data_IF_937562870807
#
_entry.id   IF_937562870807
#
_cell.length_a   1.000
_cell.length_b   1.000
_cell.length_c   1.000
_cell.angle_alpha   90.00
_cell.angle_beta   90.00
_cell.angle_gamma   90.00
#
_symmetry.space_group_name_H-M   'P 1'
#
loop_
_entity.id
_entity.type
_entity.pdbx_description
1 polymer ?
#
# COMPACT_ATOMS: atom_id res chain seq x y z
N UNK A 1 28.33 3.81 -1.41
CA UNK A 1 27.18 3.36 -2.78
C UNK A 1 25.99 4.45 -2.95
N UNK A 2 25.82 5.42 -4.14
CA UNK A 2 25.18 6.57 -3.81
C UNK A 2 23.57 5.19 -3.94
N UNK A 3 23.14 5.82 -3.09
CA UNK A 3 21.33 5.57 -3.02
C UNK A 3 20.46 6.69 -3.92
N UNK A 4 20.36 6.24 -4.63
CA UNK A 4 19.00 5.99 -6.28
C UNK A 4 18.19 6.76 -5.64
N UNK A 5 17.89 7.95 -4.98
CA UNK A 5 16.63 8.10 -4.53
C UNK A 5 15.75 8.02 -6.04
N UNK A 6 14.66 7.09 -5.82
CA UNK A 6 13.63 7.15 -6.90
C UNK A 6 12.34 7.55 -6.40
N UNK A 7 11.94 8.62 -7.66
CA UNK A 7 10.97 9.73 -7.55
C UNK A 7 9.44 9.44 -7.90
N UNK A 8 8.86 9.50 -7.39
CA UNK A 8 7.34 8.72 -7.79
C UNK A 8 7.33 9.34 -9.08
N UNK A 9 7.46 10.14 -10.13
CA UNK A 9 7.11 10.34 -11.33
C UNK A 9 8.11 9.33 -11.87
N UNK A 10 8.83 8.31 -11.60
CA UNK A 10 9.28 7.56 -12.37
C UNK A 10 8.89 5.88 -11.96
N UNK A 11 7.99 5.73 -10.80
CA UNK A 11 6.82 4.83 -10.49
C UNK A 11 5.55 5.15 -11.26
N UNK A 12 4.98 6.13 -11.33
CA UNK A 12 3.59 6.87 -11.28
C UNK A 12 2.95 5.81 -12.79
N UNK A 13 1.77 5.71 -12.97
CA UNK A 13 0.97 5.57 -14.21
C UNK A 13 0.57 6.85 -14.96
N UNK A 14 1.21 6.94 -16.14
CA UNK A 14 1.10 8.64 -16.66
C UNK A 14 -0.31 8.67 -17.31
N UNK A 15 -0.86 7.32 -17.81
CA UNK A 15 -1.80 7.28 -18.09
C UNK A 15 -3.12 7.51 -17.56
N UNK A 16 -4.15 8.89 -17.17
CA UNK A 16 -4.82 9.40 -16.34
C UNK A 16 -6.28 8.77 -17.27
N UNK A 17 -7.02 7.94 -16.80
CA UNK A 17 -8.54 8.04 -17.23
C UNK A 17 -9.22 8.72 -16.41
N UNK A 18 -10.14 9.83 -17.21
CA UNK A 18 -10.88 10.66 -16.10
C UNK A 18 -12.46 10.41 -16.47
N UNK A 19 -13.12 10.77 -16.40
CA UNK A 19 -14.43 10.47 -16.37
C UNK A 19 -15.21 12.04 -15.69
N UNK A 20 -16.76 12.37 -16.47
CA UNK A 20 -17.07 13.63 -15.74
C UNK A 20 -18.23 13.37 -14.36
N UNK A 21 -17.84 14.22 -14.19
CA UNK A 21 -18.89 14.45 -12.52
C UNK A 21 -20.20 14.19 -12.59
N UNK A 22 -20.80 14.61 -13.89
CA UNK A 22 -22.25 14.27 -14.25
C UNK A 22 -22.59 12.93 -14.86
N UNK A 23 -21.63 11.77 -14.92
CA UNK A 23 -21.70 10.62 -14.93
C UNK A 23 -22.34 9.63 -13.77
N UNK A 24 -22.93 8.63 -13.81
CA UNK A 24 -23.45 8.00 -13.28
C UNK A 24 -22.27 6.64 -12.84
N UNK A 25 -22.87 5.95 -11.74
CA UNK A 25 -21.46 4.83 -11.57
C UNK A 25 -21.71 3.79 -12.78
N UNK A 26 -22.74 3.29 -13.00
CA UNK A 26 -22.72 2.30 -14.43
C UNK A 26 -21.80 2.89 -15.69
N UNK A 27 -21.60 3.89 -15.85
CA UNK A 27 -20.88 4.62 -16.68
C UNK A 27 -19.50 4.06 -16.46
N UNK A 28 -19.31 4.71 -15.04
CA UNK A 28 -17.59 4.74 -14.43
C UNK A 28 -17.37 2.97 -14.68
N UNK A 29 -18.33 2.18 -14.36
CA UNK A 29 -18.07 1.09 -14.35
C UNK A 29 -17.85 0.19 -15.39
N UNK A 30 -18.42 0.54 -16.48
CA UNK A 30 -18.40 0.22 -17.96
C UNK A 30 -16.92 0.55 -18.41
N UNK A 31 -16.90 2.39 -18.17
CA UNK A 31 -15.13 2.34 -18.69
C UNK A 31 -14.16 1.76 -17.96
N UNK A 32 -13.98 1.86 -16.50
CA UNK A 32 -13.32 1.02 -15.71
C UNK A 32 -12.61 -0.65 -16.77
N UNK A 33 -14.08 -1.18 -16.96
CA UNK A 33 -13.96 -2.92 -17.64
C UNK A 33 -13.40 -2.47 -18.74
N UNK A 34 -14.14 -1.66 -19.56
CA UNK A 34 -13.78 -1.52 -20.76
C UNK A 34 -12.27 -1.34 -21.22
N UNK A 35 -11.50 -0.59 -20.12
CA UNK A 35 -9.85 0.18 -19.75
C UNK A 35 -9.11 -0.71 -19.39
N UNK A 36 -9.45 -1.68 -18.51
CA UNK A 36 -9.06 -2.86 -17.66
C UNK A 36 -7.99 -1.62 -16.85
N UNK A 37 -9.03 -1.09 -15.75
CA UNK A 37 -8.41 -0.23 -14.84
C UNK A 37 -9.76 -0.22 -14.11
N UNK A 38 -9.32 0.16 -12.49
CA UNK A 38 -9.48 0.01 -10.87
C UNK A 38 -10.26 1.21 -10.55
N UNK A 39 -9.68 2.78 -11.17
CA UNK A 39 -9.70 3.56 -10.90
C UNK A 39 -10.49 4.75 -12.20
N UNK A 40 -10.72 5.84 -11.82
CA UNK A 40 -10.96 7.03 -12.79
C UNK A 40 -10.88 8.53 -11.93
N UNK A 41 -10.02 9.72 -12.34
CA UNK A 41 -9.92 10.71 -12.03
C UNK A 41 -11.74 11.31 -12.27
N UNK A 42 -12.31 11.83 -11.85
CA UNK A 42 -13.88 12.77 -11.76
C UNK A 42 -13.16 14.18 -11.92
N UNK A 43 -13.90 14.10 -13.12
CA UNK A 43 -13.54 16.24 -13.23
C UNK A 43 -14.44 16.77 -13.36
N UNK A 44 -15.00 17.75 -13.19
CA UNK A 44 -15.59 18.70 -13.09
C UNK A 44 -16.00 18.92 -14.91
N UNK A 45 -17.34 19.31 -15.41
CA UNK A 45 -18.21 19.08 -16.10
C UNK A 45 -17.98 20.41 -16.90
N UNK A 46 -17.70 21.74 -16.47
CA UNK A 46 -17.44 23.13 -17.05
C UNK A 46 -15.98 22.86 -17.54
N UNK A 47 -15.30 23.09 -16.18
CA UNK A 47 -13.81 23.39 -16.19
C UNK A 47 -12.83 22.26 -16.42
N UNK A 48 -13.10 20.92 -16.22
CA UNK A 48 -12.26 19.99 -16.80
C UNK A 48 -11.36 19.67 -15.33
N UNK A 49 -11.28 20.31 -14.35
CA UNK A 49 -10.78 20.03 -13.33
C UNK A 49 -10.79 18.64 -12.25
N UNK A 50 -9.86 18.50 -11.55
CA UNK A 50 -10.22 17.02 -10.86
C UNK A 50 -10.87 17.39 -9.63
N UNK A 51 -11.64 17.34 -9.30
CA UNK A 51 -12.73 16.64 -8.62
C UNK A 51 -12.99 15.97 -7.49
N UNK A 52 -11.92 14.71 -7.76
CA UNK A 52 -12.42 13.44 -6.67
C UNK A 52 -12.15 12.24 -7.87
N UNK A 53 -11.77 10.93 -6.89
CA UNK A 53 -11.47 10.14 -7.49
C UNK A 53 -12.88 8.71 -7.26
N UNK A 54 -13.06 7.52 -7.99
CA UNK A 54 -14.34 6.85 -8.06
C UNK A 54 -13.21 5.74 -8.14
N UNK A 55 -13.53 4.59 -7.59
CA UNK A 55 -12.46 3.50 -7.95
C UNK A 55 -13.75 2.14 -8.02
N UNK A 56 -13.08 0.61 -8.22
CA UNK A 56 -14.06 -0.46 -7.88
C UNK A 56 -14.41 -0.37 -6.61
N UNK A 57 -13.56 -0.09 -5.71
CA UNK A 57 -14.53 -0.46 -3.97
C UNK A 57 -14.94 0.38 -3.72
N UNK A 58 -15.71 1.80 -4.26
CA UNK A 58 -16.26 3.19 -4.52
C UNK A 58 -17.81 2.30 -4.95
N UNK A 59 -18.04 1.66 -6.02
CA UNK A 59 -19.08 1.01 -6.58
C UNK A 59 -19.17 -0.46 -5.50
N UNK A 60 -18.30 -1.13 -5.34
CA UNK A 60 -19.00 -2.29 -4.42
C UNK A 60 -19.08 -1.85 -2.92
N UNK A 61 -19.23 -0.86 -2.43
CA UNK A 61 -19.09 -0.16 -0.97
C UNK A 61 -20.36 0.60 -1.21
N UNK A 62 -20.33 1.81 -2.19
CA UNK A 62 -21.36 2.45 -2.05
C UNK A 62 -22.93 2.50 -2.89
N UNK A 63 -22.90 1.24 -4.12
CA UNK A 63 -23.54 0.95 -5.00
C UNK A 63 -23.96 -0.87 -4.70
N UNK A 64 -22.94 -1.86 -5.37
CA UNK A 64 -23.75 -3.15 -5.18
C UNK A 64 -23.97 -3.21 -3.21
N UNK A 65 -23.54 -2.80 -2.21
CA UNK A 65 -23.75 -3.26 -0.74
C UNK A 65 -25.05 -2.75 -0.50
N UNK A 66 -25.82 -1.46 -1.06
CA UNK A 66 -26.37 -0.84 -0.78
C UNK A 66 -27.77 -1.09 -1.68
N UNK A 67 -27.55 -2.25 -2.58
CA UNK A 67 -28.35 -2.41 -3.31
C UNK A 67 -28.98 -1.45 -4.47
N UNK A 68 -27.82 -0.27 -4.61
CA UNK A 68 -28.45 0.94 -5.24
C UNK A 68 -28.34 1.07 -6.89
N UNK A 69 -29.09 1.13 -7.44
CA UNK A 69 -29.51 1.72 -9.02
C UNK A 69 -28.12 2.50 -9.42
N UNK A 70 -27.26 1.59 -10.42
CA UNK A 70 -25.78 2.01 -10.58
C UNK A 70 -26.43 2.79 -11.93
N UNK A 71 -27.28 3.21 -12.73
CA UNK A 71 -27.80 3.73 -13.62
C UNK A 71 -28.38 5.59 -13.07
N UNK A 72 -28.83 5.15 -11.50
CA UNK A 72 -29.44 6.74 -10.96
C UNK A 72 -28.43 7.06 -10.38
N UNK A 73 -27.31 6.40 -9.90
CA UNK A 73 -26.55 6.63 -9.09
C UNK A 73 -25.32 7.66 -9.31
N UNK A 74 -25.52 9.14 -9.19
CA UNK A 74 -24.21 9.96 -9.78
C UNK A 74 -22.96 9.84 -8.72
N UNK A 75 -22.12 9.98 -9.79
CA UNK A 75 -20.53 9.71 -9.54
C UNK A 75 -20.38 10.98 -7.63
N UNK A 76 -20.75 11.97 -8.05
CA UNK A 76 -20.87 12.61 -6.96
C UNK A 76 -21.29 12.06 -5.48
N UNK A 77 -22.00 11.01 -5.40
CA UNK A 77 -22.24 10.69 -4.40
C UNK A 77 -21.55 9.75 -4.17
N UNK A 78 -20.96 8.87 -4.91
CA UNK A 78 -19.86 7.96 -4.32
C UNK A 78 -18.27 8.03 -4.89
N UNK A 79 -17.85 8.83 -5.30
CA UNK A 79 -16.91 9.38 -5.26
C UNK A 79 -15.82 9.83 -4.07
N UNK A 80 -14.27 9.13 -4.11
CA UNK A 80 -13.76 10.32 -3.08
C UNK A 80 -13.07 11.74 -2.77
N UNK A 81 -13.29 12.29 -2.43
CA UNK A 81 -12.90 13.82 -2.61
C UNK A 81 -12.71 14.08 -0.64
N UNK A 82 -11.84 15.37 -0.25
CA UNK A 82 -10.95 15.94 -1.41
C UNK A 82 -10.00 14.73 -1.97
N UNK A 83 -9.42 15.17 -3.22
CA UNK A 83 -8.27 14.00 -3.39
C UNK A 83 -7.14 14.45 -2.91
N UNK A 84 -6.50 12.82 -2.37
CA UNK A 84 -5.29 13.12 -1.63
C UNK A 84 -3.95 12.63 -3.22
N UNK A 85 -2.98 13.97 -3.00
CA UNK A 85 -2.12 14.52 -3.62
C UNK A 85 -0.71 13.95 -3.47
N UNK A 86 0.25 13.63 -4.08
CA UNK A 86 1.73 13.81 -4.07
C UNK A 86 2.34 14.55 -4.82
N UNK A 87 3.58 14.98 -4.92
CA UNK A 87 4.68 15.56 -5.81
C UNK A 87 5.17 14.45 -6.93
N UNK A 88 5.46 14.64 -7.84
CA UNK A 88 6.15 13.63 -8.86
C UNK A 88 7.42 13.63 -8.10
N UNK A 89 8.10 14.60 -7.85
CA UNK A 89 9.77 14.84 -7.31
C UNK A 89 10.03 14.09 -6.10
N UNK A 90 8.77 13.98 -4.94
CA UNK A 90 8.66 13.41 -3.91
C UNK A 90 9.52 11.99 -4.05
N UNK A 91 10.35 11.87 -2.77
CA UNK A 91 10.91 10.17 -2.87
C UNK A 91 9.71 8.77 -2.43
N UNK A 92 9.71 8.11 -2.89
CA UNK A 92 8.62 7.02 -3.41
C UNK A 92 8.26 6.89 -1.76
N UNK A 93 8.93 6.84 -0.50
CA UNK A 93 8.51 6.24 0.69
C UNK A 93 7.51 7.53 0.89
N UNK A 94 7.57 8.74 0.79
CA UNK A 94 6.67 9.47 1.17
C UNK A 94 5.04 9.21 0.66
N UNK A 95 5.29 8.76 -0.47
CA UNK A 95 3.29 7.88 -0.81
C UNK A 95 3.33 6.69 -0.76
N UNK A 96 4.09 6.18 0.13
CA UNK A 96 3.45 5.07 1.01
C UNK A 96 3.54 5.92 2.14
N UNK A 97 3.59 6.60 2.93
CA UNK A 97 3.52 7.44 4.09
C UNK A 97 2.04 7.94 4.01
N UNK A 98 1.80 9.16 2.64
CA UNK A 98 0.34 9.15 2.93
C UNK A 98 -0.36 8.54 2.54
N UNK A 99 -0.64 7.16 1.24
CA UNK A 99 -1.35 6.30 1.64
C UNK A 99 -1.80 5.73 2.75
N UNK A 100 -0.76 5.76 3.61
CA UNK A 100 -1.04 4.84 4.91
C UNK A 100 -2.05 6.11 5.94
N UNK A 101 -1.47 6.65 6.00
CA UNK A 101 -2.07 8.18 7.16
C UNK A 101 -3.38 8.42 6.39
N UNK A 102 -3.79 8.90 5.62
CA UNK A 102 -5.53 8.83 4.65
C UNK A 102 -6.14 7.46 4.35
N UNK A 103 -5.26 6.69 4.67
CA UNK A 103 -5.99 5.08 4.13
C UNK A 103 -6.59 4.95 3.01
N UNK A 104 -5.97 5.45 2.04
CA UNK A 104 -6.19 5.54 0.53
C UNK A 104 -5.34 4.77 -0.23
N UNK A 105 -5.38 4.24 -1.08
CA UNK A 105 -4.52 3.41 -2.22
C UNK A 105 -4.23 3.84 -3.51
N UNK A 106 -4.48 5.12 -3.94
CA UNK A 106 -4.89 5.66 -5.14
C UNK A 106 -4.35 7.63 -4.52
N UNK A 107 -2.74 7.81 -4.82
CA UNK A 107 -2.83 8.84 -4.92
C UNK A 107 -2.70 9.79 -6.28
N UNK A 108 -2.94 10.64 -6.47
CA UNK A 108 -2.96 12.05 -7.59
C UNK A 108 -1.46 11.93 -7.72
N UNK A 109 -0.42 12.30 -8.56
CA UNK A 109 0.11 12.89 -8.73
C UNK A 109 0.61 13.65 -9.60
N UNK A 110 0.60 14.80 -8.94
CA UNK A 110 0.75 16.79 -9.48
C UNK A 110 1.93 17.41 -9.21
N UNK A 111 2.01 18.17 -10.49
CA UNK A 111 3.60 18.88 -10.66
C UNK A 111 2.91 20.00 -9.67
N UNK A 112 4.36 20.40 -8.59
CA UNK A 112 4.68 21.62 -7.71
C UNK A 112 3.35 21.30 -6.79
N UNK A 113 2.81 20.43 -6.69
CA UNK A 113 2.15 20.47 -5.92
C UNK A 113 0.67 21.16 -6.16
N UNK A 114 0.59 21.16 -7.56
CA UNK A 114 -0.97 22.09 -8.48
C UNK A 114 -1.71 21.11 -8.34
N UNK A 115 -3.00 20.45 -8.07
CA UNK A 115 -4.00 19.91 -8.06
C UNK A 115 -4.51 19.99 -9.96
N UNK A 116 -4.31 21.27 -10.76
CA UNK A 116 -4.79 20.91 -11.68
C UNK A 116 -3.87 20.76 -12.90
N UNK A 117 -2.74 20.31 -12.21
CA UNK A 117 -1.48 19.98 -13.03
C UNK A 117 -1.46 18.44 -13.11
N UNK A 118 -1.89 17.58 -13.14
CA UNK A 118 -2.36 16.04 -12.53
C UNK A 118 -1.44 14.94 -13.48
N UNK A 119 -0.18 14.88 -13.32
CA UNK A 119 0.75 13.74 -13.92
C UNK A 119 0.63 12.32 -14.04
N UNK A 120 -0.07 11.90 -13.36
CA UNK A 120 -0.48 10.46 -13.37
C UNK A 120 -0.89 10.15 -12.11
N UNK A 121 -0.58 8.65 -11.81
CA UNK A 121 -1.41 8.01 -10.24
C UNK A 121 -0.40 6.76 -9.78
N UNK A 122 -0.19 7.39 -8.97
CA UNK A 122 0.20 6.37 -7.91
C UNK A 122 -0.16 4.85 -7.03
N UNK A 123 0.45 4.06 -7.08
CA UNK A 123 -0.84 2.75 -6.57
C UNK A 123 0.02 1.80 -5.51
N UNK A 124 -0.25 0.99 -4.84
CA UNK A 124 0.76 -0.41 -4.16
C UNK A 124 0.97 -1.04 -5.29
N UNK A 125 0.42 -1.21 -6.25
CA UNK A 125 1.20 -2.19 -7.32
C UNK A 125 2.42 -1.39 -8.25
N UNK A 126 2.77 0.02 -8.04
CA UNK A 126 3.70 0.26 -8.73
C UNK A 126 5.17 0.06 -7.59
N UNK A 127 5.17 0.41 -6.59
CA UNK A 127 5.83 -0.24 -5.54
C UNK A 127 6.44 -1.53 -5.54
N UNK A 128 5.43 -2.73 -5.83
CA UNK A 128 5.77 -3.97 -6.00
C UNK A 128 6.33 -4.22 -7.42
N UNK A 129 6.42 -3.52 -8.05
CA UNK A 129 6.94 -3.23 -9.40
C UNK A 129 8.27 -2.85 -9.09
N UNK A 130 8.53 -1.96 -8.29
CA UNK A 130 9.72 -1.03 -7.79
C UNK A 130 10.44 -1.94 -6.94
N UNK A 131 9.90 -2.63 -5.85
CA UNK A 131 10.54 -3.44 -4.69
C UNK A 131 10.94 -4.76 -5.47
N UNK A 132 10.37 -5.48 -6.93
CA UNK A 132 11.31 -6.39 -7.21
C UNK A 132 12.19 -5.98 -8.05
N UNK A 133 12.14 -4.93 -8.68
CA UNK A 133 13.99 -4.63 -9.59
C UNK A 133 14.52 -3.81 -8.80
N UNK A 134 14.16 -3.81 -7.25
CA UNK A 134 15.73 -3.05 -6.44
C UNK A 134 15.95 -3.61 -5.09
N UNK A 135 14.87 -4.46 -4.99
CA UNK A 135 15.18 -5.01 -4.10
C UNK A 135 15.85 -6.43 -4.18
N UNK A 136 16.97 -6.51 -3.52
CA UNK A 136 18.12 -7.86 -3.35
C UNK A 136 17.28 -8.38 -2.03
N UNK A 137 16.81 -9.42 -2.67
CA UNK A 137 16.02 -10.49 -1.00
C UNK A 137 17.45 -11.19 -0.67
N UNK A 138 18.70 -11.32 -1.13
CA UNK A 138 19.41 -12.31 -0.48
C UNK A 138 19.93 -11.17 0.32
N UNK A 139 20.24 -9.66 0.45
CA UNK A 139 21.06 -8.59 0.93
C UNK A 139 20.29 -8.52 1.99
N UNK A 140 18.69 -8.49 2.03
CA UNK A 140 17.70 -8.54 3.02
C UNK A 140 17.58 -9.47 3.92
N UNK A 141 17.93 -10.50 3.36
CA UNK A 141 18.00 -12.06 4.29
C UNK A 141 19.54 -12.10 4.82
N UNK A 142 20.16 -11.57 4.17
CA UNK A 142 21.82 -11.19 4.92
C UNK A 142 21.50 -9.93 6.09
N UNK A 143 21.32 -9.15 6.13
CA UNK A 143 20.95 -8.10 7.11
C UNK A 143 19.87 -8.59 8.06
N UNK A 144 19.05 -9.26 7.68
CA UNK A 144 18.07 -10.10 9.03
C UNK A 144 18.95 -11.07 9.68
N UNK A 145 19.33 -11.61 9.46
CA UNK A 145 20.53 -12.73 9.83
C UNK A 145 21.52 -12.03 10.45
N UNK A 146 22.32 -11.02 10.16
CA UNK A 146 23.24 -10.54 10.75
C UNK A 146 22.74 -9.19 12.10
N UNK A 147 21.70 -8.78 12.03
CA UNK A 147 20.43 -8.50 13.31
C UNK A 147 20.38 -9.41 14.19
N UNK A 148 19.80 -10.76 13.47
CA UNK A 148 19.47 -11.69 14.34
C UNK A 148 21.14 -11.90 15.56
N UNK A 149 22.43 -12.06 14.54
CA UNK A 149 22.93 -12.43 15.12
C UNK A 149 23.95 -11.30 16.21
N UNK A 150 23.85 -10.24 16.00
CA UNK A 150 24.36 -9.28 16.79
C UNK A 150 23.32 -8.94 18.35
N UNK A 151 21.75 -9.38 17.91
CA UNK A 151 21.10 -9.24 19.38
C UNK A 151 21.83 -10.79 20.13
N UNK A 152 21.86 -12.05 19.16
CA UNK A 152 22.39 -12.97 20.02
C UNK A 152 23.39 -12.82 20.86
N UNK A 153 24.52 -11.90 20.23
CA UNK A 153 25.81 -11.97 20.98
C UNK A 153 25.75 -10.97 22.46
N UNK A 154 24.85 -9.96 21.95
CA UNK A 154 24.58 -9.03 23.06
C UNK A 154 23.44 -9.68 24.20
N UNK A 155 23.02 -10.73 23.86
CA UNK A 155 22.43 -11.51 24.65
C UNK A 155 23.39 -12.03 25.68
N UNK A 156 24.02 -13.22 25.21
CA UNK A 156 25.17 -13.79 25.45
C UNK A 156 26.33 -13.08 26.40
N UNK A 157 26.66 -11.81 26.13
CA UNK A 157 27.44 -10.45 26.50
C UNK A 157 26.74 -10.52 27.67
N UNK A 158 25.62 -10.26 27.91
CA UNK A 158 24.64 -9.83 28.88
C UNK A 158 24.58 -11.04 30.02
N UNK A 159 24.12 -12.19 29.37
CA UNK A 159 24.16 -13.37 30.09
C UNK A 159 25.19 -13.47 31.08
N UNK A 160 26.53 -13.64 30.61
CA UNK A 160 28.15 -13.82 31.05
C UNK A 160 28.58 -12.92 31.95
N UNK A 161 27.90 -11.11 31.79
CA UNK A 161 27.81 -10.25 32.79
C UNK A 161 27.16 -10.81 34.03
N UNK A 162 25.84 -11.31 33.71
CA UNK A 162 25.05 -11.57 35.18
C UNK A 162 25.59 -12.80 35.99
N UNK A 163 26.13 -13.60 35.20
CA UNK A 163 26.84 -14.57 35.54
C UNK A 163 28.05 -14.72 36.73
N UNK A 164 28.81 -13.79 36.49
CA UNK A 164 30.08 -13.10 36.55
C UNK A 164 29.53 -12.44 37.97
N UNK A 165 28.11 -11.45 38.31
CA UNK A 165 27.97 -10.84 39.09
C UNK A 165 27.07 -11.68 40.35
N UNK A 166 26.73 -13.14 39.54
CA UNK A 166 26.04 -13.87 40.58
C UNK A 166 24.33 -13.41 40.69
N UNK A 167 24.24 -13.19 39.80
CA UNK A 167 22.88 -12.33 40.21
C UNK A 167 21.93 -13.61 39.14
N UNK A 168 22.21 -14.35 37.85
CA UNK A 168 21.69 -15.63 37.39
C UNK A 168 20.68 -16.70 38.36
N UNK A 169 19.37 -16.97 38.29
CA UNK A 169 18.83 -17.52 39.48
C UNK A 169 19.08 -19.22 38.75
N UNK A 170 19.91 -19.77 39.66
CA UNK A 170 20.37 -21.21 39.63
C UNK A 170 19.30 -22.04 38.59
N UNK A 171 19.37 -22.36 37.59
CA UNK A 171 19.12 -23.23 36.56
C UNK A 171 17.36 -23.53 36.86
N UNK A 172 16.25 -23.26 36.43
CA UNK A 172 15.20 -23.94 36.51
C UNK A 172 15.25 -25.41 35.57
N UNK A 173 15.48 -26.18 36.48
CA UNK A 173 14.87 -28.21 35.57
C UNK A 173 14.22 -28.24 34.44
N UNK A 174 15.60 -28.68 33.54
CA UNK A 174 15.03 -29.23 32.45
C UNK A 174 13.24 -30.15 32.71
N UNK A 175 12.49 -29.49 32.22
CA UNK A 175 11.25 -30.22 32.21
C UNK A 175 11.40 -30.52 30.77
N UNK A 176 11.56 -31.51 30.02
CA UNK A 176 11.30 -31.93 28.99
C UNK A 176 9.78 -32.68 28.78
N UNK A 177 9.07 -31.70 28.19
CA UNK A 177 8.12 -31.81 27.32
C UNK A 177 8.25 -32.63 26.56
N UNK A 178 8.12 -33.56 25.92
CA UNK A 178 7.88 -34.45 24.60
C UNK A 178 6.58 -34.25 24.10
N UNK A 179 6.75 -33.47 23.10
CA UNK A 179 5.15 -32.84 22.02
C UNK A 179 5.11 -34.18 21.35
N UNK A 180 4.25 -35.09 21.56
CA UNK A 180 4.08 -36.41 21.22
C UNK A 180 3.37 -35.67 19.50
N UNK A 181 3.99 -36.19 18.19
CA UNK A 181 3.47 -35.73 17.23
C UNK A 181 2.31 -36.69 17.01
N UNK A 182 1.41 -35.77 16.96
CA UNK A 182 -0.36 -36.40 16.47
C UNK A 182 -0.32 -36.03 15.42
N UNK A 183 -0.33 -38.18 14.20
CA UNK A 183 -0.63 -37.88 13.38
C UNK A 183 -1.87 -37.31 12.60
N UNK A 184 -2.21 -36.78 11.66
CA UNK A 184 -3.21 -36.19 11.24
C UNK A 184 -4.43 -37.23 10.52
N UNK A 185 -5.58 -37.23 11.18
CA UNK A 185 -6.72 -38.25 11.29
C UNK A 185 -6.81 -38.11 9.80
N UNK A 186 -7.20 -39.05 9.06
CA UNK A 186 -7.91 -39.18 8.06
C UNK A 186 -9.16 -39.52 7.80
N UNK A 187 -10.15 -38.38 7.81
CA UNK A 187 -11.39 -38.52 7.28
C UNK A 187 -12.30 -39.07 6.02
N UNK A 188 -13.46 -39.50 6.37
CA UNK A 188 -14.13 -40.19 5.42
C UNK A 188 -14.60 -39.48 4.33
#
# INVERSE_FOLDING_TARGET
MTTRITSIGQLMTEKLETIALSNSAQQAAKKMRDKNISSLLVVDDNDGKPVGIVTERDLVRRVCADDASSSKTPLKDIMSSPLVTTDALSPVEVAADIMTQNRVRHLLVVENDDINKPLGIITPTDFVGYLKENLNIDDVNARILQSMQEIKEDDDKVLKELEHQGKLPKNPQKGGEEYENEKPRQGP
#
